data_IF_819761980704
#
_entry.id   IF_819761980704
#
_cell.length_a   1.000
_cell.length_b   1.000
_cell.length_c   1.000
_cell.angle_alpha   90.00
_cell.angle_beta   90.00
_cell.angle_gamma   90.00
#
_symmetry.space_group_name_H-M   'P 1'
#
loop_
_entity.id
_entity.type
_entity.pdbx_description
1 polymer ?
#
# COMPACT_ATOMS: atom_id res chain seq x y z
N UNK A 1 -31.92 2.51 22.94
CA UNK A 1 -31.39 1.40 22.40
C UNK A 1 -31.73 0.03 23.23
N UNK A 2 -32.21 -0.74 22.28
CA UNK A 2 -33.52 -2.23 22.83
C UNK A 2 -32.08 -2.94 23.10
N UNK A 3 -31.96 -3.89 23.98
CA UNK A 3 -31.27 -5.39 23.45
C UNK A 3 -31.21 -6.22 22.90
N UNK A 4 -32.13 -6.09 21.96
CA UNK A 4 -32.49 -6.89 20.40
C UNK A 4 -31.02 -5.96 19.77
N UNK A 5 -31.33 -4.46 19.59
CA UNK A 5 -30.55 -3.40 18.39
C UNK A 5 -29.30 -4.03 19.20
N UNK A 6 -28.67 -3.83 20.10
CA UNK A 6 -27.46 -4.17 20.45
C UNK A 6 -26.94 -5.41 20.42
N UNK A 7 -27.49 -6.43 20.15
CA UNK A 7 -27.24 -7.96 19.93
C UNK A 7 -27.44 -8.08 18.74
N UNK A 8 -27.70 -7.23 17.65
CA UNK A 8 -27.69 -7.32 16.31
C UNK A 8 -26.78 -6.57 15.93
N UNK A 9 -26.28 -5.30 16.36
CA UNK A 9 -25.30 -4.73 15.91
C UNK A 9 -24.12 -5.98 16.16
N UNK A 10 -23.88 -6.51 17.34
CA UNK A 10 -22.48 -6.93 17.53
C UNK A 10 -22.17 -8.53 16.55
N UNK A 11 -23.88 -8.97 16.27
CA UNK A 11 -23.64 -10.43 15.47
C UNK A 11 -23.23 -9.71 14.32
N UNK A 12 -23.20 -8.45 13.86
CA UNK A 12 -22.55 -7.94 12.36
C UNK A 12 -21.44 -7.94 12.46
N UNK A 13 -20.88 -7.18 13.32
CA UNK A 13 -19.80 -6.98 13.95
C UNK A 13 -18.88 -8.13 13.66
N UNK A 14 -19.40 -9.12 14.46
CA UNK A 14 -18.44 -10.17 15.26
C UNK A 14 -18.58 -11.19 13.07
N UNK A 15 -19.48 -11.20 12.40
CA UNK A 15 -19.59 -11.83 11.32
C UNK A 15 -18.38 -10.75 10.27
N UNK A 16 -18.63 -9.46 10.04
CA UNK A 16 -17.58 -8.77 9.49
C UNK A 16 -16.06 -9.16 10.07
N UNK A 17 -15.89 -9.18 11.15
CA UNK A 17 -14.64 -9.46 11.86
C UNK A 17 -14.14 -10.65 11.30
N UNK A 18 -15.29 -11.75 11.45
CA UNK A 18 -14.52 -12.89 11.02
C UNK A 18 -13.64 -13.32 9.98
N UNK A 19 -15.14 -12.52 8.79
CA UNK A 19 -14.79 -12.62 7.24
C UNK A 19 -13.88 -11.82 6.56
N UNK A 20 -13.62 -10.58 7.54
CA UNK A 20 -11.94 -9.59 7.66
C UNK A 20 -10.60 -10.76 7.83
N UNK A 21 -10.90 -11.42 9.05
CA UNK A 21 -9.60 -12.48 9.45
C UNK A 21 -9.42 -13.51 8.36
N UNK A 22 -10.32 -14.15 7.85
CA UNK A 22 -10.08 -15.02 6.56
C UNK A 22 -9.74 -14.37 5.58
N UNK A 23 -10.31 -13.03 5.09
CA UNK A 23 -9.57 -12.14 3.33
C UNK A 23 -8.16 -12.06 4.04
N UNK A 24 -7.58 -11.98 5.45
CA UNK A 24 -6.41 -11.48 5.57
C UNK A 24 -5.38 -13.05 5.93
N UNK A 25 -6.01 -14.23 6.19
CA UNK A 25 -5.34 -15.18 6.08
C UNK A 25 -5.15 -15.51 4.72
N UNK A 26 -6.35 -15.13 4.07
CA UNK A 26 -6.23 -15.77 2.02
C UNK A 26 -5.12 -14.82 1.74
N UNK A 27 -5.00 -13.27 2.22
CA UNK A 27 -3.70 -12.59 1.26
C UNK A 27 -2.65 -12.60 1.99
N UNK A 28 -2.44 -13.65 3.10
CA UNK A 28 -0.90 -13.79 3.79
C UNK A 28 -0.37 -15.12 3.02
N UNK A 29 -1.52 -16.07 2.50
CA UNK A 29 -0.47 -16.93 1.34
C UNK A 29 -0.56 -16.52 -0.04
N UNK A 30 -1.85 -15.51 -0.56
CA UNK A 30 -1.25 -15.33 -1.68
C UNK A 30 -1.65 -13.16 -1.92
N UNK A 31 -0.25 -12.94 -1.27
CA UNK A 31 0.39 -11.54 -1.60
C UNK A 31 -0.67 -10.80 -2.57
N UNK A 32 -1.02 -9.59 -2.36
CA UNK A 32 -1.71 -8.66 -3.41
C UNK A 32 -0.34 -8.56 -4.71
N UNK A 33 -0.16 -8.49 -5.82
CA UNK A 33 0.57 -7.91 -6.90
C UNK A 33 1.07 -6.67 -6.51
N UNK A 34 2.67 -6.50 -6.52
CA UNK A 34 2.98 -5.01 -6.39
C UNK A 34 2.59 -3.66 -7.30
N UNK A 35 2.35 -2.90 -7.04
CA UNK A 35 1.62 -1.63 -7.48
C UNK A 35 2.60 -1.43 -8.33
N UNK A 36 1.83 -1.54 -9.62
CA UNK A 36 2.72 -1.04 -11.35
C UNK A 36 3.23 0.55 -10.87
N UNK A 37 4.08 0.74 -11.69
CA UNK A 37 5.19 2.25 -11.50
C UNK A 37 5.20 3.01 -12.96
N UNK A 38 4.65 2.09 -13.91
CA UNK A 38 5.07 2.12 -15.10
C UNK A 38 3.69 3.18 -15.30
N UNK A 39 4.97 4.46 -16.31
CA UNK A 39 3.97 5.61 -16.81
C UNK A 39 3.20 6.76 -15.82
N UNK A 40 3.88 6.17 -14.42
CA UNK A 40 3.50 6.93 -13.46
C UNK A 40 4.68 8.39 -13.67
N UNK A 41 4.17 9.83 -12.75
CA UNK A 41 5.16 10.46 -12.34
C UNK A 41 5.54 10.09 -10.99
N UNK A 42 6.68 10.23 -10.48
CA UNK A 42 6.73 9.89 -8.92
C UNK A 42 8.13 10.90 -8.96
N UNK A 43 7.66 11.56 -7.74
CA UNK A 43 8.69 12.28 -7.15
C UNK A 43 9.79 11.72 -6.17
N UNK A 44 11.46 12.12 -6.55
CA UNK A 44 11.95 11.56 -5.32
C UNK A 44 13.25 12.47 -4.63
N UNK A 45 12.70 12.82 -3.84
CA UNK A 45 13.93 13.61 -2.90
C UNK A 45 15.17 12.55 -2.60
N UNK A 46 16.29 13.62 -1.85
CA UNK A 46 17.41 12.86 -1.46
C UNK A 46 18.08 11.92 -2.54
N UNK A 47 17.99 12.48 -4.19
CA UNK A 47 18.12 11.52 -4.75
C UNK A 47 19.40 11.34 -5.91
N UNK A 48 20.48 12.48 -5.28
CA UNK A 48 21.85 12.38 -5.11
C UNK A 48 22.48 11.35 -4.83
N UNK A 49 22.11 11.13 -3.85
CA UNK A 49 23.23 9.62 -2.87
C UNK A 49 22.17 8.77 -2.44
N UNK A 50 23.01 7.71 -2.02
CA UNK A 50 22.85 6.90 -1.36
C UNK A 50 21.18 5.51 -1.66
N UNK A 51 20.20 5.81 -0.57
CA UNK A 51 18.97 5.18 -1.15
C UNK A 51 18.34 5.70 -1.71
N UNK A 52 18.02 7.00 -2.34
CA UNK A 52 17.22 7.76 -2.98
C UNK A 52 17.72 7.73 -4.63
N UNK A 53 18.96 7.81 -4.66
CA UNK A 53 19.59 7.24 -6.45
C UNK A 53 19.30 5.93 -6.46
N UNK A 54 19.20 4.85 -5.87
CA UNK A 54 18.86 3.62 -6.04
C UNK A 54 17.70 3.42 -6.52
N UNK A 55 16.62 3.84 -5.32
CA UNK A 55 15.26 4.51 -5.45
C UNK A 55 15.18 4.61 -6.83
N UNK A 56 15.31 5.90 -7.24
CA UNK A 56 14.58 6.73 -8.66
C UNK A 56 15.69 5.62 -9.74
N UNK A 57 16.72 5.26 -9.84
CA UNK A 57 17.38 4.18 -10.75
C UNK A 57 15.92 2.89 -10.64
N UNK A 58 15.58 2.18 -9.83
CA UNK A 58 14.60 1.39 -10.12
C UNK A 58 12.99 1.77 -10.74
N UNK A 59 12.81 2.70 -10.44
CA UNK A 59 11.68 3.09 -10.58
C UNK A 59 11.15 3.47 -11.93
N UNK A 60 12.44 4.25 -12.39
CA UNK A 60 12.87 5.07 -13.88
C UNK A 60 13.07 2.93 -14.78
N UNK A 61 13.96 2.34 -13.73
CA UNK A 61 13.82 0.93 -14.72
C UNK A 61 12.22 0.37 -14.96
N UNK A 62 11.65 0.11 -13.92
CA UNK A 62 10.02 -0.13 -13.67
C UNK A 62 9.29 0.68 -15.22
N UNK A 63 9.51 2.07 -15.88
CA UNK A 63 9.17 2.56 -16.92
C UNK A 63 8.62 3.58 -16.06
N UNK A 64 8.50 4.40 -14.80
CA UNK A 64 7.91 5.46 -14.36
C UNK A 64 8.89 6.38 -14.87
N UNK A 65 8.24 7.60 -14.76
CA UNK A 65 9.05 9.08 -14.96
C UNK A 65 9.02 9.88 -13.76
N UNK A 66 10.23 9.59 -13.93
CA UNK A 66 10.96 10.43 -12.42
C UNK A 66 11.49 11.72 -12.26
N UNK A 67 10.71 12.45 -11.24
CA UNK A 67 11.73 13.93 -11.08
C UNK A 67 12.27 13.89 -10.14
N UNK A 68 13.82 14.04 -10.03
CA UNK A 68 14.74 14.16 -9.06
C UNK A 68 14.92 15.51 -8.53
N UNK A 69 15.03 14.91 -6.94
CA UNK A 69 14.92 16.38 -6.17
C UNK A 69 16.29 16.09 -4.98
N UNK A 70 16.90 16.88 -5.20
CA UNK A 70 18.23 17.13 -3.97
C UNK A 70 18.65 18.31 -3.60
N UNK A 71 18.92 18.36 -2.04
CA UNK A 71 19.43 19.77 -1.88
C UNK A 71 20.59 20.54 -2.58
N UNK A 72 21.38 19.56 -2.80
CA UNK A 72 22.91 19.78 -3.30
C UNK A 72 22.68 19.06 -4.63
N UNK A 73 23.58 19.62 -5.66
CA UNK A 73 23.78 19.49 -7.18
C UNK A 73 24.04 18.20 -7.68
#
# INVERSE_FOLDING_TARGET
MSALEVTFELLVVLLKTLGTVCVAIFRYIIPEPLKSVREKVILVTGSGGGLGRQIAQKLALLGARVVLVDVDE
#
